data_IF_711206233415
#
_entry.id   IF_711206233415
#
_cell.length_a   1.000
_cell.length_b   1.000
_cell.length_c   1.000
_cell.angle_alpha   90.00
_cell.angle_beta   90.00
_cell.angle_gamma   90.00
#
_symmetry.space_group_name_H-M   'P 1'
#
loop_
_entity.id
_entity.type
_entity.pdbx_description
1 polymer ?
#
# COMPACT_ATOMS: atom_id res chain seq x y z
N UNK A 1 -17.65 72.89 10.00
CA UNK A 1 -17.54 71.64 9.29
C UNK A 1 -16.15 71.12 9.50
N UNK A 2 -15.62 69.63 10.01
CA UNK A 2 -15.47 68.93 8.96
C UNK A 2 -15.92 67.65 9.82
N UNK A 3 -16.96 66.53 9.64
CA UNK A 3 -17.28 65.24 10.17
C UNK A 3 -16.26 64.02 9.93
N UNK A 4 -15.96 63.51 11.30
CA UNK A 4 -15.46 61.75 10.60
C UNK A 4 -16.35 61.27 12.13
N UNK A 5 -17.16 60.52 12.32
CA UNK A 5 -17.26 59.53 11.39
C UNK A 5 -16.25 58.16 11.63
N UNK A 6 -17.08 57.12 12.04
CA UNK A 6 -15.87 55.97 12.22
C UNK A 6 -15.17 55.65 13.21
N UNK A 7 -14.67 55.31 14.34
CA UNK A 7 -14.96 53.40 13.94
C UNK A 7 -15.05 52.80 15.49
N UNK A 8 -15.90 52.09 15.33
CA UNK A 8 -16.61 51.02 16.34
C UNK A 8 -16.14 49.99 16.05
N UNK A 9 -16.06 49.16 17.44
CA UNK A 9 -15.45 47.72 17.36
C UNK A 9 -13.97 47.36 17.20
N UNK A 10 -13.22 46.32 17.76
CA UNK A 10 -13.56 44.77 18.36
C UNK A 10 -12.39 44.77 19.27
N UNK A 11 -13.00 44.74 20.55
CA UNK A 11 -11.92 43.77 21.31
C UNK A 11 -12.31 42.08 20.50
N UNK A 12 -11.01 41.16 20.34
CA UNK A 12 -11.16 40.02 19.97
C UNK A 12 -9.62 39.90 20.53
N UNK A 13 -9.80 38.70 21.51
CA UNK A 13 -8.67 38.35 22.19
C UNK A 13 -8.14 36.90 21.58
N UNK A 14 -6.80 36.69 21.64
CA UNK A 14 -6.66 35.60 20.99
C UNK A 14 -6.16 34.53 22.05
N UNK A 15 -7.06 33.95 22.09
CA UNK A 15 -6.62 32.63 22.60
C UNK A 15 -6.35 31.62 22.04
N UNK A 16 -5.11 31.31 21.93
CA UNK A 16 -4.47 30.43 21.22
C UNK A 16 -4.80 29.47 21.34
N UNK A 17 -5.37 28.49 20.76
CA UNK A 17 -6.13 26.91 21.13
C UNK A 17 -4.32 26.48 21.04
N UNK A 18 -3.42 25.44 22.02
CA UNK A 18 -3.04 24.72 21.18
C UNK A 18 -3.68 23.51 21.13
N UNK A 19 -4.05 22.99 20.33
CA UNK A 19 -4.40 22.00 19.56
C UNK A 19 -3.30 20.86 19.31
N UNK A 20 -3.34 20.23 20.55
CA UNK A 20 -2.37 18.54 20.69
C UNK A 20 -3.40 17.80 19.59
N UNK A 21 -3.37 18.07 18.17
CA UNK A 21 -3.75 16.90 17.50
C UNK A 21 -2.97 15.67 17.96
N UNK A 22 -3.49 14.45 18.92
CA UNK A 22 -3.40 13.24 18.83
C UNK A 22 -4.00 12.67 17.66
N UNK A 23 -2.86 11.92 16.69
CA UNK A 23 -3.41 10.98 15.68
C UNK A 23 -4.76 10.10 15.98
N UNK A 24 -5.81 10.31 15.84
CA UNK A 24 -7.06 9.50 15.84
C UNK A 24 -6.44 7.90 15.69
N UNK A 25 -6.21 6.93 16.46
CA UNK A 25 -6.74 5.29 15.89
C UNK A 25 -7.79 5.71 15.68
N UNK A 26 -8.40 5.83 14.19
CA UNK A 26 -9.51 5.41 14.02
C UNK A 26 -9.59 3.43 13.69
N UNK A 27 -9.79 2.81 14.02
CA UNK A 27 -10.50 1.68 14.12
C UNK A 27 -9.90 1.09 12.61
N UNK A 28 -8.36 0.19 12.75
CA UNK A 28 -7.69 0.03 11.67
C UNK A 28 -8.38 -0.95 10.80
N UNK A 29 -9.55 -1.54 10.92
CA UNK A 29 -9.79 -2.92 10.66
C UNK A 29 -11.11 -2.97 9.55
N UNK A 30 -11.61 -1.18 9.88
CA UNK A 30 -12.72 -0.92 8.37
C UNK A 30 -11.91 -0.92 7.44
N UNK A 31 -12.01 -1.60 6.49
CA UNK A 31 -11.37 -1.65 5.04
C UNK A 31 -10.39 -2.21 4.63
N UNK A 32 -9.64 -3.12 5.45
CA UNK A 32 -9.17 -4.21 4.78
C UNK A 32 -10.11 -5.60 4.43
N UNK A 33 -8.98 -6.25 3.43
CA UNK A 33 -9.05 -6.75 2.87
C UNK A 33 -9.42 -8.74 3.91
N UNK A 34 -9.86 -9.49 3.71
CA UNK A 34 -10.24 -10.43 4.53
C UNK A 34 -8.86 -11.39 4.27
N UNK A 35 -8.79 -11.88 2.90
CA UNK A 35 -7.58 -12.65 2.62
C UNK A 35 -6.83 -11.74 1.53
N UNK A 36 -4.98 -12.02 1.61
CA UNK A 36 -4.35 -12.14 0.52
C UNK A 36 -3.66 -13.01 0.14
N UNK A 37 -3.96 -13.76 -0.81
CA UNK A 37 -2.93 -15.38 -1.85
C UNK A 37 -1.86 -14.54 -2.49
N UNK A 38 -1.25 -15.27 -2.36
CA UNK A 38 0.63 -14.95 -3.76
C UNK A 38 0.47 -16.38 -3.85
N UNK A 39 -0.03 -16.80 -5.25
CA UNK A 39 0.25 -18.54 -5.86
C UNK A 39 1.26 -18.19 -6.37
N UNK A 40 2.76 -18.91 -6.23
CA UNK A 40 3.67 -18.83 -6.71
C UNK A 40 3.85 -19.63 -8.41
N UNK A 41 4.00 -18.77 -9.50
CA UNK A 41 3.98 -19.09 -10.75
C UNK A 41 5.45 -19.87 -10.46
N UNK A 42 5.91 -21.42 -10.90
CA UNK A 42 6.69 -22.34 -11.12
C UNK A 42 7.42 -22.10 -12.25
N UNK A 43 7.14 -21.24 -13.49
CA UNK A 43 7.54 -21.09 -14.77
C UNK A 43 8.55 -20.25 -14.82
N UNK A 44 8.91 -19.49 -13.47
CA UNK A 44 10.21 -17.88 -13.37
C UNK A 44 10.99 -19.04 -12.61
N UNK A 45 12.28 -19.87 -12.78
CA UNK A 45 12.79 -20.77 -12.67
C UNK A 45 13.86 -20.35 -11.86
N UNK A 46 14.57 -18.88 -12.38
CA UNK A 46 15.75 -17.74 -11.86
C UNK A 46 15.21 -17.55 -10.39
N UNK A 47 13.56 -17.59 -9.88
CA UNK A 47 13.32 -16.97 -8.83
C UNK A 47 12.34 -18.23 -7.27
N UNK A 48 12.66 -19.09 -7.28
CA UNK A 48 11.66 -20.06 -6.46
C UNK A 48 11.10 -19.36 -5.53
N UNK A 49 9.61 -19.84 -5.24
CA UNK A 49 8.62 -19.17 -4.81
C UNK A 49 7.70 -20.46 -4.20
N UNK A 50 6.71 -19.82 -2.80
CA UNK A 50 5.97 -20.83 -2.38
C UNK A 50 4.72 -20.37 -2.77
N UNK A 51 3.31 -21.21 -2.56
CA UNK A 51 2.48 -20.81 -2.30
C UNK A 51 2.28 -20.03 -0.57
N UNK A 52 2.14 -18.60 -0.65
CA UNK A 52 1.40 -18.27 0.56
C UNK A 52 0.74 -16.98 0.82
N UNK A 53 -0.67 -17.48 1.93
CA UNK A 53 -1.55 -16.77 2.38
C UNK A 53 -1.27 -16.04 3.71
N UNK A 54 -2.18 -14.41 3.65
CA UNK A 54 -2.42 -13.62 4.58
C UNK A 54 -3.63 -13.20 4.69
N UNK A 55 -3.87 -13.62 6.13
CA UNK A 55 -5.62 -13.82 7.03
C UNK A 55 -5.83 -13.24 8.41
N UNK A 56 -3.81 -12.73 8.64
CA UNK A 56 -3.82 -11.49 10.02
C UNK A 56 -3.76 -10.42 9.34
N UNK A 57 -4.71 -9.58 10.57
CA UNK A 57 -4.29 -8.24 10.28
C UNK A 57 -3.50 -7.30 9.97
N UNK A 58 -2.50 -7.76 11.04
CA UNK A 58 -0.88 -6.89 10.76
C UNK A 58 -0.38 -7.05 9.73
N UNK A 59 -0.66 -8.41 9.33
CA UNK A 59 0.00 -8.78 7.50
C UNK A 59 -0.59 -8.26 6.59
N UNK A 60 -1.87 -8.53 6.83
CA UNK A 60 -2.64 -7.60 5.23
C UNK A 60 -3.17 -6.35 5.45
N UNK A 61 -2.47 -5.73 6.68
CA UNK A 61 -2.00 -4.30 7.04
C UNK A 61 -0.49 -3.84 6.03
N UNK A 62 0.32 -4.62 6.14
CA UNK A 62 1.70 -4.24 5.66
C UNK A 62 1.89 -4.24 4.37
N UNK A 63 1.24 -5.38 3.79
CA UNK A 63 0.99 -5.36 2.29
C UNK A 63 0.25 -4.41 1.66
N UNK A 64 -1.39 -4.48 2.06
CA UNK A 64 -1.90 -3.25 1.87
C UNK A 64 -1.14 -1.57 1.76
N UNK A 65 -0.51 -1.32 2.57
CA UNK A 65 0.47 -0.18 3.07
C UNK A 65 1.55 -0.21 1.89
N UNK A 66 2.23 -1.48 1.54
CA UNK A 66 3.26 -1.52 0.36
C UNK A 66 2.49 -1.48 -1.12
N UNK A 67 1.61 -1.84 -0.87
CA UNK A 67 0.37 -1.65 -2.24
C UNK A 67 0.17 -0.30 -2.35
N UNK A 68 -0.38 0.46 -1.60
CA UNK A 68 -0.66 1.64 -1.45
C UNK A 68 0.47 2.78 -1.93
N UNK A 69 1.76 2.12 -1.78
CA UNK A 69 3.06 3.08 -1.50
C UNK A 69 3.61 2.84 -3.51
N UNK A 70 3.45 1.79 -4.19
CA UNK A 70 3.73 1.87 -5.30
C UNK A 70 3.45 2.74 -5.97
N UNK A 71 4.77 2.97 -7.14
CA UNK A 71 4.81 4.24 -7.87
C UNK A 71 4.46 3.49 -8.93
N UNK A 72 3.70 4.60 -9.65
CA UNK A 72 3.42 4.07 -11.13
C UNK A 72 4.51 4.32 -12.29
N UNK A 73 5.06 2.94 -12.83
CA UNK A 73 6.29 3.20 -13.96
C UNK A 73 5.78 3.76 -15.18
N UNK A 74 7.51 4.64 -15.67
CA UNK A 74 7.05 4.91 -16.81
C UNK A 74 7.49 4.06 -18.16
N UNK A 75 6.82 4.04 -19.34
CA UNK A 75 7.05 3.43 -20.29
C UNK A 75 6.17 2.02 -20.51
N UNK A 76 6.74 1.21 -21.56
CA UNK A 76 5.94 -0.42 -21.65
C UNK A 76 7.09 -1.29 -20.80
N UNK A 77 6.21 -2.29 -20.04
CA UNK A 77 6.83 -3.13 -19.36
C UNK A 77 6.98 -4.39 -19.95
N UNK A 78 8.28 -5.22 -20.09
CA UNK A 78 8.16 -6.17 -20.44
C UNK A 78 8.23 -7.24 -18.99
N UNK A 79 7.65 -8.32 -18.51
CA UNK A 79 8.10 -8.70 -17.58
C UNK A 79 7.62 -10.02 -17.08
N UNK A 80 8.29 -10.63 -16.08
CA UNK A 80 8.12 -12.05 -15.66
C UNK A 80 6.92 -12.25 -14.13
N UNK A 81 6.22 -12.67 -14.27
CA UNK A 81 5.15 -13.11 -12.91
C UNK A 81 5.54 -13.99 -11.96
N UNK A 82 6.42 -13.52 -10.17
CA UNK A 82 6.60 -14.11 -9.44
C UNK A 82 5.53 -15.03 -9.21
N UNK A 83 5.03 -14.31 -8.49
CA UNK A 83 3.14 -14.74 -7.75
C UNK A 83 2.25 -13.89 -8.71
N UNK A 84 1.27 -14.96 -8.59
CA UNK A 84 -0.26 -14.66 -8.64
C UNK A 84 -0.71 -14.16 -7.54
N UNK A 85 -1.11 -13.33 -7.13
CA UNK A 85 -1.81 -12.37 -6.05
C UNK A 85 -3.11 -11.78 -5.80
N UNK A 86 -3.59 -12.38 -5.09
CA UNK A 86 -5.35 -12.38 -5.26
C UNK A 86 -5.67 -11.63 -3.74
N UNK A 87 -6.48 -10.53 -3.84
CA UNK A 87 -6.94 -9.53 -2.49
C UNK A 87 -8.19 -9.35 -2.76
N UNK A 88 -8.75 -10.77 -1.57
CA UNK A 88 -10.45 -10.83 -0.96
C UNK A 88 -10.57 -9.42 -0.32
N UNK A 89 -11.60 -8.62 -0.78
CA UNK A 89 -11.83 -7.87 -0.32
C UNK A 89 -13.38 -8.17 0.90
N UNK A 90 -13.56 -7.55 1.96
CA UNK A 90 -14.63 -8.20 3.21
C UNK A 90 -16.02 -7.98 2.42
N UNK A 91 -16.32 -6.67 1.13
CA UNK A 91 -17.53 -6.59 0.24
C UNK A 91 -17.69 -7.95 -0.88
N UNK A 92 -16.90 -9.19 -0.86
CA UNK A 92 -16.47 -9.87 -1.32
C UNK A 92 -15.93 -9.88 -2.99
N UNK A 93 -16.01 -8.77 -3.26
CA UNK A 93 -15.06 -8.55 -4.41
C UNK A 93 -13.14 -8.94 -4.11
N UNK A 94 -12.65 -9.51 -5.75
CA UNK A 94 -11.66 -9.75 -5.76
C UNK A 94 -10.82 -8.93 -6.90
N UNK A 95 -9.28 -8.41 -5.97
CA UNK A 95 -8.52 -7.69 -7.08
C UNK A 95 -7.37 -8.66 -7.14
N UNK A 96 -6.99 -8.67 -8.57
CA UNK A 96 -5.97 -10.26 -8.94
C UNK A 96 -4.69 -9.00 -9.70
N UNK A 97 -3.44 -8.96 -9.25
CA UNK A 97 -2.12 -8.83 -9.57
C UNK A 97 -1.12 -10.18 -9.93
N UNK A 98 -0.74 -9.31 -10.87
CA UNK A 98 1.07 -9.70 -11.02
C UNK A 98 1.85 -9.18 -10.02
N UNK A 99 2.66 -10.36 -9.36
CA UNK A 99 3.01 -9.15 -8.24
C UNK A 99 4.65 -9.98 -8.37
N UNK A 100 6.07 -9.69 -8.40
CA UNK A 100 7.47 -10.09 -8.26
C UNK A 100 7.85 -9.17 -7.09
N UNK A 101 8.56 -9.88 -6.26
CA UNK A 101 9.10 -9.27 -5.51
C UNK A 101 10.91 -9.22 -5.87
N UNK A 102 11.63 -10.70 -6.32
CA UNK A 102 12.63 -11.13 -6.91
C UNK A 102 13.59 -11.02 -5.41
N UNK A 103 14.59 -12.17 -5.54
CA UNK A 103 15.33 -12.50 -4.54
C UNK A 103 16.74 -11.48 -4.05
N UNK A 104 17.14 -10.66 -4.70
CA UNK A 104 18.12 -9.74 -4.59
C UNK A 104 17.42 -8.55 -3.62
N UNK A 105 17.73 -8.44 -2.11
CA UNK A 105 17.60 -7.34 -1.48
C UNK A 105 17.79 -6.15 -1.80
N UNK A 106 18.04 -5.70 -3.22
CA UNK A 106 18.48 -4.54 -3.93
C UNK A 106 17.05 -4.23 -4.88
N UNK A 107 16.66 -5.44 -5.06
CA UNK A 107 15.37 -4.89 -6.12
C UNK A 107 14.08 -4.13 -5.35
N UNK A 108 13.76 -3.26 -6.17
CA UNK A 108 12.38 -3.19 -5.91
C UNK A 108 11.13 -4.39 -6.43
N UNK A 109 10.23 -3.75 -6.07
CA UNK A 109 8.52 -4.42 -6.23
C UNK A 109 8.42 -4.50 -7.25
N UNK A 110 8.05 -5.69 -8.10
CA UNK A 110 6.95 -5.13 -9.61
C UNK A 110 5.42 -5.27 -9.32
N UNK A 111 4.26 -4.38 -9.33
CA UNK A 111 2.87 -4.71 -9.28
C UNK A 111 2.21 -4.20 -10.09
N UNK A 112 1.67 -5.49 -11.10
CA UNK A 112 0.93 -5.23 -12.09
C UNK A 112 -0.66 -5.44 -11.89
N UNK A 113 -1.71 -4.69 -12.37
CA UNK A 113 -2.93 -5.59 -12.22
C UNK A 113 -3.73 -6.06 -13.27
N UNK A 114 -3.99 -7.04 -13.40
CA UNK A 114 -4.55 -8.49 -14.29
C UNK A 114 -5.36 -7.56 -15.22
N UNK A 115 -6.80 -6.46 -14.61
CA UNK A 115 -7.29 -5.81 -15.85
C UNK A 115 -6.50 -4.97 -16.37
N UNK A 116 -5.61 -4.31 -15.99
CA UNK A 116 -4.30 -3.71 -16.87
C UNK A 116 -3.01 -3.46 -16.75
N UNK A 117 -2.59 -4.87 -18.05
CA UNK A 117 -1.45 -5.54 -17.83
C UNK A 117 -0.69 -4.30 -19.01
N UNK A 118 -0.89 -3.59 -18.60
CA UNK A 118 -0.03 -2.14 -19.70
C UNK A 118 0.39 -1.22 -18.35
N UNK A 119 -0.20 -0.89 -17.28
CA UNK A 119 0.74 -0.07 -16.39
C UNK A 119 1.03 -0.86 -15.47
N UNK A 120 2.51 -1.03 -15.01
CA UNK A 120 3.13 -1.46 -13.71
C UNK A 120 3.52 -0.20 -12.65
N UNK A 121 3.72 -1.33 -11.51
CA UNK A 121 3.81 -0.25 -10.29
C UNK A 121 5.42 -0.55 -9.68
N UNK A 122 5.86 0.27 -9.20
CA UNK A 122 7.46 -0.52 -8.63
C UNK A 122 6.70 -0.13 -7.01
N UNK A 123 6.97 -0.97 -6.47
CA UNK A 123 7.20 -1.03 -4.98
C UNK A 123 8.58 -0.86 -4.52
N UNK A 124 8.40 0.40 -3.70
CA UNK A 124 9.67 0.59 -3.36
C UNK A 124 10.70 0.13 -2.27
N UNK A 125 11.79 0.22 -2.58
CA UNK A 125 12.97 -1.08 -2.05
C UNK A 125 12.86 -1.30 -0.40
N UNK A 126 12.34 -0.39 0.66
CA UNK A 126 12.63 -0.49 1.80
C UNK A 126 10.95 -1.69 1.94
N UNK A 127 9.75 -1.10 1.18
CA UNK A 127 8.63 -1.75 1.22
C UNK A 127 8.54 -3.22 1.09
N UNK A 128 9.72 -3.67 0.17
CA UNK A 128 10.23 -4.41 -1.09
C UNK A 128 10.67 -5.96 -0.30
N UNK A 129 11.61 -5.28 0.94
CA UNK A 129 12.64 -5.78 1.72
C UNK A 129 11.58 -6.05 2.75
N UNK A 130 10.51 -5.22 3.74
CA UNK A 130 9.68 -6.04 4.13
C UNK A 130 8.55 -6.93 4.14
N UNK A 131 8.31 -6.80 2.91
CA UNK A 131 7.94 -7.69 2.28
C UNK A 131 8.25 -8.87 1.90
N UNK A 132 9.26 -9.41 1.12
CA UNK A 132 10.23 -10.13 1.75
C UNK A 132 10.09 -10.82 2.95
N UNK A 133 10.81 -10.35 3.84
CA UNK A 133 10.63 -10.97 5.03
C UNK A 133 9.54 -11.13 5.42
N UNK A 134 8.67 -10.84 4.81
CA UNK A 134 6.89 -11.17 5.54
C UNK A 134 6.46 -12.79 5.13
N UNK A 135 6.91 -12.82 3.74
CA UNK A 135 6.72 -14.40 2.91
C UNK A 135 7.52 -15.03 3.53
N UNK A 136 9.10 -14.76 4.01
CA UNK A 136 9.76 -15.83 4.64
C UNK A 136 9.37 -16.62 5.78
N UNK A 137 8.43 -15.41 6.46
CA UNK A 137 8.56 -16.00 8.02
C UNK A 137 7.02 -17.07 7.80
N UNK A 138 6.82 -17.03 6.46
CA UNK A 138 5.25 -17.68 6.22
C UNK A 138 5.86 -19.29 5.53
N UNK A 139 6.85 -19.01 4.90
CA UNK A 139 7.13 -20.32 3.98
C UNK A 139 8.80 -20.84 4.77
N UNK A 140 9.16 -20.69 6.01
CA UNK A 140 10.21 -21.10 7.11
C UNK A 140 9.67 -22.28 7.74
#
# INVERSE_FOLDING_TARGET
MVKYVGVLLVFVIATFIAGCSKPNESNAEEGLPVLITLTCNPNLASEPCQDVEFDRPDEIRIMMEAIHKAERMPGIIDYGTQYKMSINNADGSVTRYDFSLGMDPKMQGLLVNEDDTHTGYSIPLEDANQLRRLIQRRTD
#
